data_IF_757521737170
#
_entry.id   IF_757521737170
#
_cell.length_a   1.000
_cell.length_b   1.000
_cell.length_c   1.000
_cell.angle_alpha   90.00
_cell.angle_beta   90.00
_cell.angle_gamma   90.00
#
_symmetry.space_group_name_H-M   'P 1'
#
loop_
_entity.id
_entity.type
_entity.pdbx_description
1 polymer ?
#
# COMPACT_ATOMS: atom_id res chain seq x y z
N UNK A 1 22.62 -20.22 -43.58
CA UNK A 1 23.28 -19.53 -42.40
C UNK A 1 22.82 -18.22 -41.99
N UNK A 2 22.22 -17.35 -42.82
CA UNK A 2 21.85 -15.70 -42.64
C UNK A 2 20.46 -15.48 -41.80
N UNK A 3 19.67 -16.44 -43.03
CA UNK A 3 17.43 -16.62 -42.81
C UNK A 3 17.78 -17.30 -41.54
N UNK A 4 18.33 -18.39 -41.14
CA UNK A 4 18.29 -19.47 -39.98
C UNK A 4 18.31 -18.26 -38.68
N UNK A 5 19.57 -17.45 -38.61
CA UNK A 5 19.69 -16.36 -37.40
C UNK A 5 18.41 -15.51 -37.72
N UNK A 6 18.26 -14.73 -38.15
CA UNK A 6 16.85 -13.79 -38.85
C UNK A 6 15.62 -14.30 -37.90
N UNK A 7 15.67 -16.17 -37.98
CA UNK A 7 14.19 -16.24 -37.70
C UNK A 7 14.40 -16.80 -36.22
N UNK A 8 15.85 -17.03 -35.71
CA UNK A 8 16.20 -17.25 -34.49
C UNK A 8 15.95 -15.37 -33.65
N UNK A 9 16.65 -14.68 -34.29
CA UNK A 9 16.21 -13.58 -33.54
C UNK A 9 14.85 -12.74 -33.56
N UNK A 10 14.02 -13.09 -34.33
CA UNK A 10 12.79 -12.70 -34.72
C UNK A 10 12.36 -13.63 -33.21
N UNK A 11 12.28 -15.07 -33.27
CA UNK A 11 11.70 -15.67 -31.86
C UNK A 11 12.00 -14.93 -30.63
N UNK A 12 13.96 -14.68 -30.55
CA UNK A 12 13.86 -14.23 -29.47
C UNK A 12 13.24 -12.86 -29.19
N UNK A 13 12.95 -11.73 -29.72
CA UNK A 13 12.43 -10.65 -29.66
C UNK A 13 11.15 -10.73 -29.40
N UNK A 14 10.48 -11.72 -29.96
CA UNK A 14 9.17 -12.04 -29.57
C UNK A 14 9.16 -12.83 -27.66
N UNK A 15 10.04 -13.33 -27.51
CA UNK A 15 9.95 -14.00 -26.39
C UNK A 15 10.02 -12.62 -25.42
N UNK A 16 11.60 -11.96 -25.81
CA UNK A 16 11.84 -10.67 -24.75
C UNK A 16 10.27 -9.41 -24.96
N UNK A 17 9.54 -9.21 -25.75
CA UNK A 17 8.54 -8.58 -25.79
C UNK A 17 7.56 -9.49 -24.84
N UNK A 18 7.46 -10.45 -25.06
CA UNK A 18 6.15 -11.19 -23.84
C UNK A 18 6.52 -11.11 -21.96
N UNK A 19 8.08 -11.39 -22.06
CA UNK A 19 8.82 -11.17 -20.64
C UNK A 19 8.48 -9.38 -20.63
N UNK A 20 8.63 -8.59 -21.13
CA UNK A 20 8.82 -7.41 -21.09
C UNK A 20 6.94 -6.90 -20.48
N UNK A 21 5.63 -7.02 -21.19
CA UNK A 21 4.86 -7.55 -20.76
C UNK A 21 4.25 -7.77 -19.52
N UNK A 22 5.17 -8.62 -19.53
CA UNK A 22 5.08 -9.55 -18.04
C UNK A 22 5.17 -8.64 -16.51
N UNK A 23 6.56 -7.61 -17.07
CA UNK A 23 7.10 -6.86 -15.96
C UNK A 23 6.64 -5.06 -16.01
N UNK A 24 5.16 -5.58 -16.33
CA UNK A 24 4.19 -3.86 -16.36
C UNK A 24 4.21 -3.60 -15.52
N UNK A 25 5.32 -2.25 -15.59
CA UNK A 25 5.46 -1.45 -14.18
C UNK A 25 3.85 -0.59 -13.66
N UNK A 26 3.14 -0.93 -14.58
CA UNK A 26 1.94 -0.76 -14.10
C UNK A 26 1.24 -1.37 -13.37
N UNK A 27 1.70 -3.44 -13.37
CA UNK A 27 0.98 -3.81 -12.06
C UNK A 27 1.78 -3.64 -10.95
N UNK A 28 3.17 -2.93 -10.80
CA UNK A 28 3.97 -2.89 -9.66
C UNK A 28 3.77 -1.72 -9.62
N UNK A 29 2.79 -0.55 -9.78
CA UNK A 29 2.44 -0.01 -9.51
C UNK A 29 1.31 0.33 -8.90
N UNK A 30 0.34 -0.72 -9.40
CA UNK A 30 -1.27 -0.69 -8.77
C UNK A 30 -0.85 -1.81 -7.32
N UNK A 31 0.13 -2.62 -7.38
CA UNK A 31 0.36 -2.95 -6.03
C UNK A 31 0.87 -2.24 -4.85
N UNK A 32 1.99 -1.29 -5.31
CA UNK A 32 2.68 -0.44 -4.51
C UNK A 32 1.05 0.71 -4.10
N UNK A 33 -0.22 1.24 -5.00
CA UNK A 33 -1.16 1.87 -4.09
C UNK A 33 -1.61 0.94 -3.55
N UNK A 34 -2.19 -0.27 -3.73
CA UNK A 34 -2.87 -1.04 -2.55
C UNK A 34 -2.11 -1.05 -1.63
N UNK A 35 -1.08 -1.60 -1.38
CA UNK A 35 0.02 -1.04 -0.16
C UNK A 35 -0.08 -0.31 0.47
N UNK A 36 -0.06 0.97 0.02
CA UNK A 36 -0.58 2.66 0.47
C UNK A 36 -1.57 2.44 0.98
N UNK A 37 -2.66 2.26 -0.10
CA UNK A 37 -4.16 2.11 0.72
C UNK A 37 -4.14 1.23 2.07
N UNK A 38 -3.34 -0.02 2.19
CA UNK A 38 -3.51 -0.83 3.51
C UNK A 38 -2.71 -0.35 4.53
N UNK A 39 -1.86 0.29 4.25
CA UNK A 39 -0.86 0.81 5.12
C UNK A 39 -1.83 2.14 5.89
N UNK A 40 -2.92 3.10 4.92
CA UNK A 40 -2.97 4.33 5.04
C UNK A 40 -4.37 3.53 6.36
N UNK A 41 -4.88 2.53 6.26
CA UNK A 41 -5.79 1.93 7.13
C UNK A 41 -5.60 1.78 8.48
N UNK A 42 -4.35 1.54 8.71
CA UNK A 42 -3.09 1.23 10.15
C UNK A 42 -3.22 2.34 10.95
N UNK A 43 -3.37 3.52 10.44
CA UNK A 43 -3.12 5.08 10.84
C UNK A 43 -4.41 5.85 11.28
N UNK A 44 -4.22 6.21 12.91
CA UNK A 44 -4.96 7.18 13.06
C UNK A 44 -5.96 8.01 12.59
N UNK A 45 -6.85 7.97 13.11
CA UNK A 45 -7.94 8.75 11.98
C UNK A 45 -8.14 10.28 12.40
N UNK A 46 -7.33 10.48 13.64
CA UNK A 46 -7.35 11.98 14.49
C UNK A 46 -6.37 12.69 13.58
N UNK A 47 -4.77 11.59 13.90
CA UNK A 47 -3.82 12.35 13.37
C UNK A 47 -3.43 12.18 11.64
N UNK A 48 -3.78 11.01 10.96
CA UNK A 48 -3.82 10.58 9.94
C UNK A 48 -2.09 10.30 9.56
N UNK A 49 -1.33 10.48 10.45
CA UNK A 49 -0.07 9.69 10.85
C UNK A 49 0.81 8.78 11.71
N UNK A 50 0.28 8.53 12.56
CA UNK A 50 1.08 7.69 13.57
C UNK A 50 -0.85 6.34 13.90
N UNK A 51 0.19 5.02 13.91
CA UNK A 51 -0.18 3.77 14.18
C UNK A 51 -1.62 3.99 15.03
N UNK A 52 -2.37 3.14 14.73
CA UNK A 52 -3.05 2.85 16.30
C UNK A 52 -2.71 1.93 16.84
N UNK A 53 -2.83 2.33 18.11
CA UNK A 53 -2.35 1.63 19.48
C UNK A 53 -2.77 1.06 20.76
N UNK A 54 -3.86 1.96 20.41
CA UNK A 54 -5.00 1.78 21.87
C UNK A 54 -6.31 1.72 21.23
N UNK A 55 -6.77 0.92 21.93
CA UNK A 55 -8.54 0.81 21.83
C UNK A 55 -9.30 0.86 23.18
N UNK A 56 -10.53 1.98 22.55
CA UNK A 56 -11.64 2.21 23.73
C UNK A 56 -12.49 1.49 23.66
N UNK A 57 -12.42 0.26 24.97
CA UNK A 57 -13.16 -0.60 25.14
C UNK A 57 -14.33 -0.83 24.70
N UNK A 58 -15.51 0.60 24.98
CA UNK A 58 -16.83 0.31 24.87
C UNK A 58 -17.12 0.62 23.63
N UNK A 59 -16.25 1.07 22.70
CA UNK A 59 -16.98 1.63 21.33
C UNK A 59 -15.52 0.80 19.97
N UNK A 60 -14.67 0.46 20.67
CA UNK A 60 -13.76 -0.52 19.86
C UNK A 60 -13.33 0.06 18.70
N UNK A 61 -13.33 1.67 18.90
CA UNK A 61 -12.67 2.32 18.04
C UNK A 61 -10.97 2.22 18.26
N UNK A 62 -10.16 2.37 17.73
CA UNK A 62 -8.76 2.56 17.41
C UNK A 62 -8.24 3.51 17.21
N UNK A 63 -6.95 4.25 17.90
CA UNK A 63 -6.15 5.31 17.91
C UNK A 63 -4.70 5.45 17.96
N UNK A 64 -3.94 6.86 18.02
CA UNK A 64 -2.35 6.63 18.47
C UNK A 64 -2.87 6.58 19.96
N UNK A 65 -1.78 6.54 20.62
CA UNK A 65 -2.05 7.11 22.37
C UNK A 65 -1.79 8.37 22.25
N UNK A 66 -1.32 9.30 21.57
CA UNK A 66 -1.12 10.27 21.75
C UNK A 66 -2.23 11.44 21.80
N UNK A 67 -2.90 10.87 21.14
CA UNK A 67 -4.06 10.98 20.50
C UNK A 67 -5.62 10.97 21.53
N UNK A 68 -5.19 10.15 22.21
CA UNK A 68 -6.00 10.15 23.38
C UNK A 68 -5.61 10.73 24.53
N UNK A 69 -4.24 10.92 24.74
CA UNK A 69 -3.77 11.13 25.93
C UNK A 69 -4.42 13.08 26.11
N UNK A 70 -4.49 13.21 24.83
CA UNK A 70 -4.84 14.61 24.55
C UNK A 70 -6.35 15.09 24.74
N UNK A 71 -6.95 13.99 24.43
CA UNK A 71 -8.56 13.72 24.30
C UNK A 71 -8.96 13.64 25.95
N UNK A 72 -8.45 13.03 27.06
CA UNK A 72 -8.49 13.04 28.03
C UNK A 72 -8.02 14.01 28.85
N UNK A 73 -6.55 14.83 28.52
CA UNK A 73 -6.16 15.88 29.16
C UNK A 73 -7.59 17.32 29.31
N UNK A 74 -8.04 17.25 27.74
CA UNK A 74 -9.21 18.30 27.36
C UNK A 74 -10.41 17.86 28.09
N UNK A 75 -10.31 16.83 29.00
CA UNK A 75 -11.42 16.11 29.64
C UNK A 75 -12.96 15.97 28.03
N UNK A 76 -12.83 15.57 27.11
CA UNK A 76 -13.42 15.39 26.12
C UNK A 76 -13.81 13.74 26.13
N UNK A 77 -14.77 13.48 27.27
CA UNK A 77 -15.49 12.08 27.25
C UNK A 77 -15.78 11.45 26.14
N UNK A 78 -16.09 11.93 25.13
CA UNK A 78 -16.48 11.21 23.76
C UNK A 78 -15.29 10.40 22.53
N UNK A 79 -15.59 9.34 22.49
CA UNK A 79 -14.66 8.45 21.25
C UNK A 79 -14.53 10.11 20.55
N UNK A 80 -13.21 10.47 20.22
CA UNK A 80 -12.48 10.96 19.35
C UNK A 80 -13.24 10.68 17.80
#
# INVERSE_FOLDING_TARGET
GKKRIEEDLMVANSKLARINAHNDATTIEKLNEEIKEYKAILKCSVCHDRPKEVVITKCYHLFCGPCIQRNLEIRHRKCP
#
